data_IF_360800251467
#
_entry.id   IF_360800251467
#
_cell.length_a   1.000
_cell.length_b   1.000
_cell.length_c   1.000
_cell.angle_alpha   90.00
_cell.angle_beta   90.00
_cell.angle_gamma   90.00
#
_symmetry.space_group_name_H-M   'P 1'
#
loop_
_entity.id
_entity.type
_entity.pdbx_description
1 polymer ?
#
# COMPACT_ATOMS: atom_id res chain seq x y z
N UNK A 1 -9.28 1.58 12.30
CA UNK A 1 -8.53 2.05 11.07
C UNK A 1 -8.18 0.99 10.76
N UNK A 2 -7.18 0.61 9.41
CA UNK A 2 -6.06 0.06 8.75
C UNK A 2 -4.68 1.16 8.57
N UNK A 3 -3.43 1.02 8.60
CA UNK A 3 -2.61 1.23 8.45
C UNK A 3 -2.89 2.02 6.76
N UNK A 4 -3.15 1.46 6.12
CA UNK A 4 -3.10 2.10 4.39
C UNK A 4 -3.75 3.19 4.42
N UNK A 5 -5.34 2.54 5.51
CA UNK A 5 -6.39 4.09 5.50
C UNK A 5 -5.82 5.62 6.19
N UNK A 6 -5.18 5.05 6.94
CA UNK A 6 -4.75 6.37 7.87
C UNK A 6 -3.28 6.52 7.38
N UNK A 7 -2.55 6.13 6.40
CA UNK A 7 -1.19 6.39 5.92
C UNK A 7 -2.16 6.71 4.51
N UNK A 8 -2.68 6.53 3.69
CA UNK A 8 -2.98 7.36 2.50
C UNK A 8 -3.79 8.73 2.90
N UNK A 9 -4.44 9.02 3.99
CA UNK A 9 -5.17 10.48 4.60
C UNK A 9 -3.86 11.00 5.15
N UNK A 10 -3.05 10.62 5.56
CA UNK A 10 -1.58 11.72 5.82
C UNK A 10 -0.90 11.84 4.63
N UNK A 11 -1.18 11.31 3.76
CA UNK A 11 -0.29 11.26 2.55
C UNK A 11 -0.91 12.69 1.97
N UNK A 12 -3.04 12.53 1.67
CA UNK A 12 -3.31 13.55 1.02
C UNK A 12 -3.26 15.10 1.65
N UNK A 13 -3.33 14.77 2.95
CA UNK A 13 -3.49 16.04 4.20
C UNK A 13 -2.20 16.88 3.87
N UNK A 14 -0.94 16.17 3.13
CA UNK A 14 0.39 16.98 3.13
C UNK A 14 0.55 17.10 1.52
N UNK A 15 -0.58 17.08 0.78
CA UNK A 15 -0.31 17.42 -0.34
C UNK A 15 0.47 16.18 -1.31
N UNK A 16 0.63 14.73 -1.66
CA UNK A 16 0.96 14.09 -2.55
C UNK A 16 0.08 14.26 -3.54
N UNK A 17 0.76 13.48 -4.46
CA UNK A 17 -0.54 12.99 -6.11
C UNK A 17 -0.94 12.06 -5.29
N UNK A 18 -2.00 12.17 -6.31
CA UNK A 18 -3.39 10.74 -5.86
C UNK A 18 -2.71 9.42 -6.40
N UNK A 19 -2.04 9.43 -7.45
CA UNK A 19 -1.44 8.57 -7.76
C UNK A 19 -0.36 7.65 -6.48
N UNK A 20 0.52 8.47 -5.61
CA UNK A 20 1.05 8.04 -4.64
C UNK A 20 -0.22 7.39 -3.67
N UNK A 21 -0.95 8.33 -3.11
CA UNK A 21 -1.99 8.10 -2.29
C UNK A 21 -3.08 6.96 -2.68
N UNK A 22 -2.72 6.73 -3.68
CA UNK A 22 -3.64 5.44 -4.46
C UNK A 22 -2.66 4.29 -3.86
N UNK A 23 -1.53 4.26 -4.24
CA UNK A 23 -0.37 3.00 -4.19
C UNK A 23 -0.49 2.95 -2.27
N UNK A 24 -0.49 4.06 -1.34
CA UNK A 24 -0.39 4.06 0.03
C UNK A 24 -1.95 3.11 0.65
N UNK A 25 -2.89 3.60 -0.09
CA UNK A 25 -4.15 3.33 -0.32
C UNK A 25 -4.45 1.31 -0.73
N UNK A 26 -4.17 1.82 -1.82
CA UNK A 26 -4.28 -0.14 -2.24
C UNK A 26 -2.99 -1.19 -2.06
N UNK A 27 -2.06 -0.69 -1.71
CA UNK A 27 -1.13 -2.25 -1.61
C UNK A 27 -1.44 -3.33 -0.49
N UNK A 28 -2.72 -3.44 0.46
CA UNK A 28 -3.03 -4.35 0.95
C UNK A 28 -4.35 -4.40 0.39
N UNK A 29 -4.58 -4.87 1.59
CA UNK A 29 -6.48 -5.69 1.42
C UNK A 29 -7.40 -5.12 0.83
N UNK A 30 -7.38 -3.59 1.32
CA UNK A 30 -8.00 -2.67 0.53
C UNK A 30 -8.19 -2.43 -0.81
N UNK A 31 -6.93 -2.89 -1.14
CA UNK A 31 -7.05 -2.94 -2.82
C UNK A 31 -7.75 -4.21 -3.68
N UNK A 32 -7.99 -5.16 -2.70
CA UNK A 32 -8.80 -5.69 -3.47
C UNK A 32 -10.37 -5.58 -3.48
N UNK A 33 -10.80 -4.77 -3.62
CA UNK A 33 -12.41 -4.01 -3.50
C UNK A 33 -12.04 -2.59 -5.04
N UNK A 34 -10.68 -3.01 -5.41
CA UNK A 34 -10.07 -1.55 -5.89
C UNK A 34 -9.61 -1.89 -7.31
N UNK A 35 -9.46 -1.17 -8.37
CA UNK A 35 -8.44 -1.58 -9.43
C UNK A 35 -7.29 -0.86 -8.87
N UNK A 36 -6.04 -1.59 -8.69
CA UNK A 36 -4.80 -1.47 -8.06
C UNK A 36 -4.23 -0.70 -9.46
N UNK A 37 -3.22 0.39 -10.02
CA UNK A 37 -2.56 0.81 -10.56
C UNK A 37 -1.36 -0.21 -10.75
N UNK A 38 -0.32 -0.38 -11.83
CA UNK A 38 0.59 -1.42 -11.93
C UNK A 38 1.85 -0.95 -10.84
N UNK A 39 1.93 0.22 -10.69
CA UNK A 39 3.04 0.66 -9.12
C UNK A 39 2.24 0.34 -8.30
N UNK A 40 0.72 0.07 -7.83
CA UNK A 40 0.24 -0.41 -6.73
C UNK A 40 0.37 -1.93 -6.40
N UNK A 41 0.59 -2.35 -7.40
CA UNK A 41 0.55 -3.87 -7.71
C UNK A 41 1.85 -4.57 -7.18
N UNK A 42 3.03 -3.62 -8.02
CA UNK A 42 4.19 -4.13 -7.60
C UNK A 42 4.60 -3.78 -6.20
N UNK A 43 4.17 -2.53 -5.88
CA UNK A 43 4.03 -2.19 -4.35
C UNK A 43 3.84 -3.76 -3.16
N UNK A 44 2.40 -3.77 -3.35
CA UNK A 44 2.19 -5.11 -2.98
C UNK A 44 2.60 -6.54 -2.87
N UNK A 45 3.23 -6.66 -4.07
CA UNK A 45 4.22 -8.09 -4.25
C UNK A 45 5.24 -7.48 -3.44
N UNK A 46 5.83 -6.07 -3.74
CA UNK A 46 7.68 -5.77 -2.83
C UNK A 46 6.96 -6.45 -1.35
N UNK A 47 5.82 -5.74 -0.52
CA UNK A 47 5.65 -5.69 0.67
C UNK A 47 5.21 -7.53 1.03
N UNK A 48 4.47 -8.09 0.80
CA UNK A 48 4.55 -9.23 0.94
C UNK A 48 5.65 -10.60 0.84
N UNK A 49 6.82 -9.99 0.38
CA UNK A 49 8.14 -10.76 -0.32
C UNK A 49 8.79 -10.54 0.75
N UNK A 50 8.77 -8.98 1.34
CA UNK A 50 9.55 -8.40 2.06
C UNK A 50 9.33 -8.66 3.72
N UNK A 51 7.80 -9.41 3.98
CA UNK A 51 6.95 -10.05 4.88
C UNK A 51 7.44 -11.14 4.82
N UNK A 52 7.86 -12.48 4.21
CA UNK A 52 7.63 -13.86 3.67
C UNK A 52 9.48 -14.04 4.54
N UNK A 53 9.98 -12.55 3.45
CA UNK A 53 11.48 -12.97 4.13
C UNK A 53 11.73 -12.84 5.35
N UNK A 54 11.18 -11.54 6.36
CA UNK A 54 11.45 -11.10 7.75
C UNK A 54 11.29 -12.47 8.38
N UNK A 55 9.79 -12.92 8.28
CA UNK A 55 9.36 -13.73 9.10
C UNK A 55 10.22 -15.33 8.83
N UNK A 56 10.28 -15.71 8.25
CA UNK A 56 11.85 -16.79 8.19
C UNK A 56 13.27 -16.56 8.51
N UNK A 57 13.59 -15.26 8.77
CA UNK A 57 14.55 -14.96 9.84
C UNK A 57 14.69 -14.89 11.42
N UNK A 58 13.45 -14.83 11.66
CA UNK A 58 12.92 -14.76 13.03
C UNK A 58 12.57 -16.75 13.32
#
# INVERSE_FOLDING_TARGET
MRHPVSGSKLAEEYGLPKEIVHIIFAHSKEGDNLQRSPESIIVHHCDFIDFEIKKALV
#
